data_IF_882312744828
#
_entry.id   IF_882312744828
#
_cell.length_a   1.000
_cell.length_b   1.000
_cell.length_c   1.000
_cell.angle_alpha   90.00
_cell.angle_beta   90.00
_cell.angle_gamma   90.00
#
_symmetry.space_group_name_H-M   'P 1'
#
loop_
_entity.id
_entity.type
_entity.pdbx_description
1 polymer ?
#
# COMPACT_ATOMS: atom_id res chain seq x y z
N UNK A 1 35.97 8.96 -17.10
CA UNK A 1 34.32 9.66 -16.64
C UNK A 1 34.74 10.42 -15.88
N UNK A 2 34.93 11.77 -15.47
CA UNK A 2 34.93 12.90 -14.77
C UNK A 2 33.57 12.90 -13.85
N UNK A 3 33.75 12.30 -12.64
CA UNK A 3 32.58 13.01 -11.62
C UNK A 3 32.06 14.23 -11.58
N UNK A 4 31.14 14.61 -11.73
CA UNK A 4 30.50 16.25 -11.03
C UNK A 4 31.51 16.43 -10.17
N UNK A 5 32.29 17.93 -10.04
CA UNK A 5 32.89 18.49 -9.02
C UNK A 5 31.63 19.77 -7.85
N UNK A 6 31.00 18.48 -7.38
CA UNK A 6 30.14 19.35 -6.42
C UNK A 6 30.54 19.85 -5.24
N UNK A 7 30.72 20.90 -5.20
CA UNK A 7 31.31 21.43 -3.80
C UNK A 7 32.78 21.97 -4.07
N UNK A 8 33.36 22.65 -5.17
CA UNK A 8 34.36 23.14 -4.62
C UNK A 8 34.48 24.49 -4.42
N UNK A 9 33.96 25.13 -3.06
CA UNK A 9 34.04 26.22 -2.25
C UNK A 9 33.92 26.11 -1.12
N UNK A 10 35.08 26.90 -0.42
CA UNK A 10 35.64 26.50 0.89
C UNK A 10 35.23 28.27 1.87
N UNK A 11 33.37 27.51 1.60
CA UNK A 11 33.21 28.48 2.47
C UNK A 11 32.96 28.08 4.12
N UNK A 12 33.76 29.14 4.73
CA UNK A 12 33.84 29.18 6.31
C UNK A 12 32.41 29.41 7.04
N UNK A 13 31.12 29.34 6.27
CA UNK A 13 29.86 29.26 6.75
C UNK A 13 29.44 27.72 6.93
N UNK A 14 29.43 27.09 8.00
CA UNK A 14 29.09 25.77 8.17
C UNK A 14 27.26 25.28 7.81
N UNK A 15 26.76 25.94 8.11
CA UNK A 15 25.24 25.78 7.90
C UNK A 15 24.86 26.45 6.77
N UNK A 16 25.32 26.99 5.92
CA UNK A 16 25.59 27.50 4.46
C UNK A 16 26.04 26.01 3.51
N UNK A 17 26.71 25.45 3.89
CA UNK A 17 27.51 24.56 3.55
C UNK A 17 26.50 22.99 3.85
N UNK A 18 26.36 22.84 4.85
CA UNK A 18 25.31 21.66 5.29
C UNK A 18 24.25 22.07 4.68
N UNK A 19 23.25 23.42 4.87
CA UNK A 19 22.04 23.49 4.14
C UNK A 19 22.35 23.13 2.56
N UNK A 20 23.37 23.44 1.69
CA UNK A 20 23.35 23.03 0.26
C UNK A 20 23.85 21.86 0.21
N UNK A 21 24.47 20.58 0.99
CA UNK A 21 24.59 19.08 1.02
C UNK A 21 23.34 18.59 1.26
N UNK A 22 22.17 18.95 1.99
CA UNK A 22 21.00 18.25 2.14
C UNK A 22 20.47 19.04 0.92
N UNK A 23 20.84 19.70 0.03
CA UNK A 23 19.94 20.09 -1.08
C UNK A 23 20.10 19.33 -1.96
N UNK A 24 21.44 18.98 -2.46
CA UNK A 24 21.95 18.16 -3.41
C UNK A 24 22.20 16.92 -3.18
N UNK A 25 22.30 15.95 -2.30
CA UNK A 25 23.00 14.86 -1.61
C UNK A 25 22.41 13.91 -0.24
N UNK A 26 21.20 15.42 0.55
CA UNK A 26 20.37 14.89 1.97
C UNK A 26 18.97 14.60 0.96
N UNK A 27 17.99 14.24 1.79
CA UNK A 27 16.25 14.42 1.50
C UNK A 27 15.96 15.63 2.05
N UNK A 28 15.23 16.10 1.96
CA UNK A 28 13.77 17.36 2.16
C UNK A 28 12.78 16.93 1.81
N UNK A 29 12.06 17.27 3.22
CA UNK A 29 10.42 17.27 3.33
C UNK A 29 10.30 18.70 3.24
N UNK A 30 9.01 18.76 2.58
CA UNK A 30 7.87 19.73 2.81
C UNK A 30 6.82 19.68 2.66
N UNK A 31 5.89 19.95 3.63
CA UNK A 31 4.51 19.68 4.00
C UNK A 31 3.42 21.07 3.15
N UNK A 32 3.27 20.87 2.30
CA UNK A 32 2.02 21.74 1.29
C UNK A 32 0.45 21.55 2.31
N UNK A 33 0.46 22.46 3.27
CA UNK A 33 -1.17 22.43 3.65
C UNK A 33 -2.05 23.08 2.74
N UNK A 34 -3.03 22.19 2.39
CA UNK A 34 -3.75 22.78 1.91
C UNK A 34 -5.10 22.98 2.88
N UNK A 35 -5.54 24.13 2.96
CA UNK A 35 -6.82 24.75 4.35
C UNK A 35 -7.64 25.35 3.25
N UNK A 36 -9.16 24.42 3.50
CA UNK A 36 -10.16 25.73 2.87
C UNK A 36 -10.18 27.37 4.09
N UNK A 37 -10.12 28.23 3.09
CA UNK A 37 -10.27 29.41 4.26
C UNK A 37 -12.22 30.36 4.55
N UNK A 38 -12.18 29.93 5.71
CA UNK A 38 -13.68 29.70 5.91
C UNK A 38 -13.28 31.39 6.53
N UNK A 39 -14.28 32.06 5.73
CA UNK A 39 -14.30 33.61 6.60
C UNK A 39 -15.68 33.45 7.50
N UNK A 40 -15.50 33.89 8.58
CA UNK A 40 -16.57 33.48 9.17
C UNK A 40 -17.49 34.82 9.58
N UNK A 41 -17.09 36.12 8.99
CA UNK A 41 -18.12 37.07 8.75
C UNK A 41 -19.00 37.07 7.26
N UNK A 42 -18.22 36.53 6.34
CA UNK A 42 -19.23 36.70 5.70
C UNK A 42 -20.36 35.05 5.16
N UNK A 43 -19.88 34.23 5.69
CA UNK A 43 -20.23 32.58 5.52
C UNK A 43 -20.07 32.36 4.05
N UNK A 44 -19.19 32.56 3.12
CA UNK A 44 -18.65 32.09 2.02
C UNK A 44 -17.30 31.79 2.24
N UNK A 45 -17.39 30.47 1.55
CA UNK A 45 -16.35 29.81 1.04
C UNK A 45 -15.23 30.47 0.06
N UNK A 46 -14.04 30.97 0.43
CA UNK A 46 -13.11 31.70 -0.32
C UNK A 46 -12.06 30.77 -0.33
N UNK A 47 -12.11 30.13 -1.38
CA UNK A 47 -10.84 29.68 -1.82
C UNK A 47 -9.64 28.77 -1.24
N UNK A 48 -8.93 27.92 -1.65
CA UNK A 48 -8.16 27.20 -0.70
C UNK A 48 -6.60 27.64 -0.70
N UNK A 49 -6.22 27.94 0.71
CA UNK A 49 -5.14 28.69 0.93
C UNK A 49 -4.10 27.62 0.84
N UNK A 50 -3.01 27.86 0.12
CA UNK A 50 -2.26 27.10 0.30
C UNK A 50 -1.00 27.91 1.37
N UNK A 51 -0.58 26.94 2.30
CA UNK A 51 0.35 26.98 3.23
C UNK A 51 1.83 26.19 3.05
N UNK A 52 2.53 26.48 2.45
CA UNK A 52 4.20 26.03 2.29
C UNK A 52 4.84 26.37 3.37
N UNK A 53 5.09 24.66 4.28
CA UNK A 53 5.78 24.98 5.28
C UNK A 53 7.66 25.04 4.85
N UNK A 54 8.59 25.92 5.43
CA UNK A 54 10.01 25.85 5.29
C UNK A 54 10.05 24.12 5.20
N UNK A 55 11.56 24.06 4.02
CA UNK A 55 11.33 22.38 4.20
C UNK A 55 12.65 22.01 5.75
N UNK A 56 11.69 20.74 5.82
CA UNK A 56 13.03 20.05 6.74
C UNK A 56 13.32 19.19 6.35
N UNK A 57 14.52 18.63 7.03
CA UNK A 57 15.79 17.83 6.44
C UNK A 57 14.82 16.48 6.64
N UNK A 58 14.58 14.90 6.16
CA UNK A 58 14.06 13.60 6.36
C UNK A 58 15.43 12.93 6.20
N UNK A 59 15.08 11.90 6.80
CA UNK A 59 15.86 10.35 6.66
C UNK A 59 15.90 10.15 5.20
N UNK A 60 17.42 10.19 4.47
CA UNK A 60 17.81 9.68 3.55
C UNK A 60 18.78 10.06 2.83
N UNK A 61 19.37 9.54 2.12
CA UNK A 61 20.36 10.19 1.25
C UNK A 61 20.37 9.70 -0.55
N UNK A 62 20.51 10.63 -1.45
CA UNK A 62 21.00 10.72 -2.89
C UNK A 62 21.54 9.76 -3.39
N UNK A 63 20.70 8.94 -4.19
CA UNK A 63 21.12 7.48 -4.87
C UNK A 63 22.89 7.48 -5.17
N UNK A 64 22.62 8.80 -5.62
CA UNK A 64 24.56 9.21 -6.09
C UNK A 64 25.48 9.06 -4.96
N UNK A 65 24.81 9.14 -3.86
CA UNK A 65 26.12 8.94 -2.76
C UNK A 65 26.68 6.87 -2.87
N UNK A 66 25.14 6.15 -3.31
CA UNK A 66 25.45 5.29 -3.27
C UNK A 66 27.09 4.77 -3.80
N UNK A 67 27.19 5.62 -4.87
CA UNK A 67 28.66 5.11 -5.57
C UNK A 67 29.82 5.33 -4.78
N UNK A 68 29.45 6.68 -4.01
CA UNK A 68 31.26 6.96 -2.77
C UNK A 68 31.02 6.05 -1.77
N UNK A 69 29.74 5.76 -1.03
CA UNK A 69 30.00 4.71 0.13
C UNK A 69 29.79 3.58 -0.27
N UNK A 70 29.97 2.78 -1.44
CA UNK A 70 29.80 1.21 -1.53
C UNK A 70 31.50 0.71 -1.19
N UNK A 71 32.80 2.10 -1.43
CA UNK A 71 33.98 1.64 -1.17
C UNK A 71 34.42 1.27 0.29
N UNK A 72 33.57 2.13 1.13
CA UNK A 72 33.40 2.41 2.24
C UNK A 72 32.20 1.84 3.57
N UNK A 73 31.39 0.83 2.74
CA UNK A 73 30.84 0.00 3.83
C UNK A 73 30.76 -1.68 3.68
N UNK A 74 30.46 -2.01 4.86
CA UNK A 74 30.76 -3.63 4.39
C UNK A 74 29.25 -4.47 4.67
N UNK A 75 28.88 -4.79 3.53
CA UNK A 75 27.39 -5.36 3.69
C UNK A 75 27.61 -6.83 3.90
N UNK A 76 26.49 -6.72 5.34
CA UNK A 76 26.90 -8.08 5.93
C UNK A 76 24.78 -8.83 5.75
N UNK A 77 24.87 -9.73 4.98
CA UNK A 77 23.83 -10.51 5.06
C UNK A 77 23.43 -11.98 6.15
N UNK A 78 22.47 -12.09 5.95
CA UNK A 78 22.35 -13.32 7.49
C UNK A 78 22.95 -14.59 7.20
N UNK A 79 23.30 -14.76 5.82
CA UNK A 79 24.11 -15.89 5.49
C UNK A 79 25.23 -15.63 6.19
N UNK A 80 26.34 -14.53 6.22
CA UNK A 80 27.71 -14.03 6.64
C UNK A 80 27.71 -14.19 8.03
N UNK A 81 27.01 -14.23 8.68
CA UNK A 81 26.45 -14.25 10.25
C UNK A 81 26.87 -15.81 10.62
N UNK A 82 27.31 -16.85 10.11
CA UNK A 82 27.79 -18.08 10.13
C UNK A 82 26.90 -18.90 10.99
N UNK A 83 25.46 -18.47 10.97
CA UNK A 83 24.26 -19.28 11.61
C UNK A 83 23.88 -20.42 10.87
N UNK A 84 23.64 -21.52 11.24
CA UNK A 84 22.66 -22.50 10.67
C UNK A 84 21.56 -22.05 10.64
N UNK A 85 20.70 -21.86 9.48
CA UNK A 85 19.60 -20.99 9.28
C UNK A 85 18.88 -22.42 8.56
N UNK A 86 17.43 -22.46 8.94
CA UNK A 86 16.61 -23.20 8.30
C UNK A 86 16.30 -23.02 6.62
N UNK A 87 16.26 -23.90 5.46
CA UNK A 87 16.11 -23.51 4.50
C UNK A 87 15.22 -22.63 4.31
N UNK A 88 15.34 -21.17 2.99
CA UNK A 88 14.36 -20.75 2.94
C UNK A 88 13.89 -20.99 1.28
N UNK A 89 12.36 -21.34 1.49
CA UNK A 89 12.19 -21.51 0.05
C UNK A 89 10.54 -20.72 -0.60
N UNK A 90 11.07 -20.25 -1.50
CA UNK A 90 9.94 -19.42 -2.23
C UNK A 90 9.02 -19.99 -2.81
N UNK A 91 7.60 -20.13 -3.00
CA UNK A 91 6.30 -21.10 -4.19
C UNK A 91 5.76 -20.19 -4.42
N UNK A 92 5.29 -19.93 -5.60
CA UNK A 92 4.60 -19.01 -6.13
C UNK A 92 3.36 -19.89 -6.43
N UNK A 93 2.57 -19.73 -5.99
CA UNK A 93 0.73 -20.89 -6.19
C UNK A 93 -0.16 -19.96 -7.17
N UNK A 94 0.36 -20.03 -8.40
CA UNK A 94 -1.24 -19.67 -9.08
C UNK A 94 -2.32 -19.99 -8.91
N UNK A 95 -3.29 -18.92 -8.67
CA UNK A 95 -4.91 -19.72 -8.52
C UNK A 95 -5.47 -19.09 -9.93
N UNK A 96 -6.35 -20.27 -10.34
CA UNK A 96 -7.39 -20.02 -11.07
C UNK A 96 -8.48 -19.40 -10.52
N UNK A 97 -9.14 -18.17 -11.22
CA UNK A 97 -10.80 -17.49 -10.22
C UNK A 97 -11.23 -18.34 -11.05
N UNK A 98 -12.39 -18.26 -10.26
CA UNK A 98 -14.21 -18.59 -10.65
C UNK A 98 -14.43 -18.18 -11.97
N UNK A 99 -14.75 -18.86 -12.48
CA UNK A 99 -15.53 -18.48 -14.27
C UNK A 99 -16.24 -17.41 -13.96
N UNK A 100 -17.33 -17.48 -13.42
CA UNK A 100 -17.91 -15.74 -13.25
C UNK A 100 -17.66 -15.01 -12.26
N UNK A 101 -16.65 -15.07 -12.10
CA UNK A 101 -15.37 -13.83 -11.47
C UNK A 101 -14.55 -13.30 -12.06
N UNK A 102 -14.34 -14.45 -13.16
CA UNK A 102 -13.30 -13.94 -14.07
C UNK A 102 -14.18 -13.07 -15.39
N UNK A 103 -15.27 -13.78 -15.69
CA UNK A 103 -16.28 -12.83 -16.48
C UNK A 103 -16.60 -11.20 -16.18
N UNK A 104 -17.06 -11.50 -14.89
CA UNK A 104 -16.55 -10.23 -14.21
C UNK A 104 -15.85 -9.14 -13.82
N UNK A 105 -14.89 -9.49 -13.94
CA UNK A 105 -13.64 -8.78 -13.82
C UNK A 105 -13.32 -8.50 -15.07
N UNK A 106 -13.03 -9.43 -16.39
CA UNK A 106 -12.96 -8.76 -17.65
C UNK A 106 -13.76 -8.09 -18.10
N UNK A 107 -15.01 -7.83 -18.12
CA UNK A 107 -16.35 -7.19 -18.13
C UNK A 107 -15.53 -5.58 -17.72
N UNK A 108 -15.78 -5.44 -16.45
CA UNK A 108 -15.79 -4.49 -15.86
C UNK A 108 -14.59 -3.72 -16.19
N UNK A 109 -13.35 -4.53 -16.45
CA UNK A 109 -11.23 -3.88 -16.80
C UNK A 109 -12.05 -3.46 -17.87
N UNK A 110 -12.55 -3.84 -19.06
CA UNK A 110 -13.16 -3.61 -20.14
C UNK A 110 -13.23 -2.24 -20.17
N UNK A 111 -14.86 -2.11 -19.42
CA UNK A 111 -15.53 -0.92 -19.18
C UNK A 111 -14.77 0.45 -19.10
N UNK A 112 -14.01 0.07 -17.72
CA UNK A 112 -13.42 1.14 -16.88
C UNK A 112 -11.88 1.36 -17.93
N UNK A 113 -11.52 0.39 -18.82
CA UNK A 113 -10.08 0.62 -19.84
C UNK A 113 -10.87 1.80 -20.39
N UNK A 114 -12.22 1.89 -21.31
CA UNK A 114 -12.93 2.62 -22.31
C UNK A 114 -13.34 3.63 -21.66
N UNK A 115 -14.00 3.81 -20.42
CA UNK A 115 -13.81 4.73 -19.57
C UNK A 115 -12.37 5.93 -19.48
N UNK A 116 -11.73 5.14 -19.06
CA UNK A 116 -10.11 5.80 -18.78
C UNK A 116 -9.23 6.43 -20.30
N UNK A 117 -9.81 5.76 -21.10
CA UNK A 117 -8.90 6.19 -22.50
C UNK A 117 -10.17 7.50 -22.94
N UNK A 118 -11.71 7.51 -22.77
CA UNK A 118 -12.31 8.28 -22.66
C UNK A 118 -11.79 9.97 -22.01
N UNK A 119 -11.84 9.44 -21.03
CA UNK A 119 -11.16 11.16 -19.79
C UNK A 119 -9.84 11.06 -20.69
N UNK A 120 -9.05 10.80 -20.66
CA UNK A 120 -7.66 11.07 -21.43
C UNK A 120 -7.95 11.73 -22.55
N UNK A 121 -8.73 11.45 -23.29
CA UNK A 121 -9.04 12.20 -24.52
C UNK A 121 -9.83 13.40 -24.69
N UNK A 122 -10.55 13.51 -23.42
CA UNK A 122 -10.65 15.14 -22.64
C UNK A 122 -9.81 15.86 -21.67
N UNK A 123 -8.56 15.20 -21.64
CA UNK A 123 -7.40 15.93 -20.91
C UNK A 123 -7.32 14.92 -19.32
N UNK A 124 -8.48 14.52 -18.96
CA UNK A 124 -8.06 14.45 -17.58
C UNK A 124 -7.83 12.56 -17.28
N UNK A 125 -6.51 12.84 -16.56
CA UNK A 125 -5.69 11.49 -16.19
C UNK A 125 -5.56 10.68 -14.63
N UNK A 126 -6.93 11.48 -14.46
CA UNK A 126 -7.05 11.02 -12.93
C UNK A 126 -7.57 10.65 -12.31
N UNK A 127 -8.50 9.45 -13.01
CA UNK A 127 -8.95 8.28 -12.72
C UNK A 127 -8.19 7.06 -12.79
N UNK A 128 -6.59 7.00 -13.10
CA UNK A 128 -5.51 6.19 -13.31
C UNK A 128 -5.29 5.45 -11.93
N UNK A 129 -5.48 5.92 -10.83
CA UNK A 129 -5.55 5.80 -9.40
C UNK A 129 -6.90 4.33 -9.32
N UNK A 130 -7.76 5.25 -8.93
CA UNK A 130 -8.77 4.52 -9.13
C UNK A 130 -9.35 2.89 -9.78
N UNK A 131 -8.81 3.06 -11.31
CA UNK A 131 -9.28 1.98 -12.32
C UNK A 131 -7.61 0.96 -11.79
N UNK A 132 -5.97 1.33 -11.83
CA UNK A 132 -5.57 0.65 -10.87
C UNK A 132 -5.94 -0.26 -8.95
N UNK A 133 -6.15 0.60 -8.60
CA UNK A 133 -6.96 0.52 -7.09
C UNK A 133 -7.70 -0.99 -7.17
N UNK A 134 -8.55 -0.40 -8.17
CA UNK A 134 -9.91 -1.55 -8.41
C UNK A 134 -9.10 -3.08 -9.03
N UNK A 135 -8.46 -2.73 -10.25
CA UNK A 135 -7.89 -4.14 -10.89
C UNK A 135 -7.20 -4.88 -10.11
N UNK A 136 -6.26 -4.11 -8.90
CA UNK A 136 -5.85 -4.76 -7.89
C UNK A 136 -6.13 -5.78 -6.55
N UNK A 137 -7.51 -4.93 -6.42
CA UNK A 137 -8.17 -4.87 -5.51
C UNK A 137 -9.35 -6.01 -5.22
N UNK A 138 -10.07 -6.10 -6.52
CA UNK A 138 -11.77 -6.21 -6.72
C UNK A 138 -11.52 -8.04 -6.17
N UNK A 139 -10.69 -8.80 -6.97
CA UNK A 139 -10.77 -10.04 -6.99
C UNK A 139 -10.09 -10.66 -5.12
N UNK A 140 -9.80 -10.15 -4.72
CA UNK A 140 -9.97 -10.46 -3.08
C UNK A 140 -11.13 -9.98 -2.59
N UNK A 141 -12.35 -9.29 -3.03
CA UNK A 141 -13.48 -8.27 -2.34
C UNK A 141 -14.71 -8.93 -3.09
N UNK A 142 -15.02 -10.16 -4.37
CA UNK A 142 -15.93 -10.19 -4.75
C UNK A 142 -17.42 -10.53 -3.94
N UNK A 143 -16.78 -11.17 -2.16
CA UNK A 143 -18.00 -10.85 -1.42
C UNK A 143 -18.78 -10.13 -0.93
N UNK A 144 -18.52 -8.69 -1.32
CA UNK A 144 -18.99 -7.56 -1.17
C UNK A 144 -19.46 -6.84 -2.23
N UNK A 145 -20.50 -5.86 -2.03
CA UNK A 145 -20.73 -4.67 -3.07
C UNK A 145 -19.41 -3.80 -3.12
N UNK A 146 -19.19 -3.60 -4.41
CA UNK A 146 -17.98 -2.38 -5.10
C UNK A 146 -18.05 -1.69 -5.82
N UNK A 147 -17.70 -0.37 -5.63
CA UNK A 147 -18.24 0.78 -6.24
C UNK A 147 -16.50 1.25 -6.81
N UNK A 148 -16.77 2.10 -8.49
CA UNK A 148 -15.61 2.30 -8.35
C UNK A 148 -15.61 4.06 -8.73
N UNK A 149 -15.00 4.58 -8.20
CA UNK A 149 -15.60 6.06 -8.15
C UNK A 149 -14.10 7.01 -8.78
N UNK A 150 -14.71 8.05 -10.04
CA UNK A 150 -14.10 8.88 -10.22
C UNK A 150 -13.65 10.18 -9.73
N UNK A 151 -13.32 10.66 -8.92
CA UNK A 151 -13.05 12.34 -8.24
C UNK A 151 -13.21 13.59 -9.29
N UNK A 152 -14.02 13.78 -9.90
CA UNK A 152 -13.98 14.76 -10.92
C UNK A 152 -14.32 15.75 -10.91
N UNK A 153 -12.87 16.79 -10.99
CA UNK A 153 -12.78 18.47 -10.88
C UNK A 153 -14.07 18.88 -11.59
N UNK A 154 -14.98 19.96 -10.86
CA UNK A 154 -15.83 20.60 -11.42
C UNK A 154 -14.88 21.94 -11.84
N UNK A 155 -15.65 22.38 -13.47
CA UNK A 155 -14.35 23.13 -13.81
C UNK A 155 -14.64 24.54 -13.56
N UNK A 156 -15.99 25.01 -12.83
CA UNK A 156 -15.82 26.48 -12.02
C UNK A 156 -15.34 26.57 -10.70
N UNK A 157 -15.70 25.98 -10.14
CA UNK A 157 -15.31 25.84 -8.39
C UNK A 157 -14.06 24.93 -8.24
N UNK A 158 -13.51 23.94 -8.85
CA UNK A 158 -12.02 23.37 -8.77
C UNK A 158 -12.55 22.73 -7.61
N UNK A 159 -14.19 21.98 -7.10
CA UNK A 159 -14.22 20.80 -6.47
C UNK A 159 -14.28 19.51 -7.05
N UNK A 160 -13.75 18.90 -5.89
CA UNK A 160 -13.80 17.61 -6.76
C UNK A 160 -14.77 16.25 -6.51
N UNK A 161 -15.79 16.10 -7.32
CA UNK A 161 -16.87 15.81 -6.96
C UNK A 161 -17.07 14.04 -7.32
N UNK A 162 -17.70 13.17 -6.27
CA UNK A 162 -17.27 11.89 -6.57
C UNK A 162 -18.63 11.25 -7.97
N UNK A 163 -17.69 10.99 -8.82
CA UNK A 163 -18.95 10.12 -9.73
C UNK A 163 -18.76 8.73 -10.19
N UNK A 164 -19.85 7.86 -9.71
CA UNK A 164 -19.58 6.32 -9.53
C UNK A 164 -19.49 5.97 -11.16
N UNK A 165 -18.44 5.02 -11.71
CA UNK A 165 -18.24 4.72 -12.79
C UNK A 165 -18.84 3.52 -13.50
N UNK A 166 -18.84 2.65 -12.36
CA UNK A 166 -19.51 1.32 -12.51
C UNK A 166 -19.46 0.85 -10.61
N UNK A 167 -20.85 0.13 -10.61
CA UNK A 167 -21.06 -0.38 -9.13
C UNK A 167 -21.04 -2.04 -9.45
N UNK A 168 -20.61 -3.03 -8.68
CA UNK A 168 -20.35 -4.03 -8.89
C UNK A 168 -21.24 -4.75 -7.89
N UNK A 169 -22.08 -6.65 -7.81
CA UNK A 169 -22.94 -6.63 -6.67
C UNK A 169 -22.13 -8.02 -6.31
N UNK A 170 -22.08 -7.91 -4.71
CA UNK A 170 -21.91 -8.63 -4.38
C UNK A 170 -21.92 -10.09 -4.79
N UNK A 171 -21.48 -11.26 -4.42
CA UNK A 171 -21.25 -12.75 -5.02
C UNK A 171 -21.78 -13.24 -3.43
N UNK A 172 -22.26 -12.76 -2.66
CA UNK A 172 -22.51 -13.00 -1.37
C UNK A 172 -21.59 -13.40 -0.99
N UNK A 173 -21.34 -13.17 0.63
CA UNK A 173 -20.52 -13.81 1.55
C UNK A 173 -20.33 -15.06 2.18
N UNK A 174 -21.61 -16.17 1.43
CA UNK A 174 -21.36 -17.21 2.12
C UNK A 174 -20.61 -18.14 1.35
N UNK A 175 -20.40 -17.90 0.02
CA UNK A 175 -19.33 -18.18 -0.67
C UNK A 175 -18.16 -18.13 -0.82
N UNK A 176 -17.12 -19.60 -0.38
CA UNK A 176 -16.13 -19.22 -0.41
C UNK A 176 -15.18 -19.35 -2.46
N UNK A 177 -14.12 -18.08 -2.67
CA UNK A 177 -13.44 -18.14 -3.98
C UNK A 177 -12.58 -19.18 -3.68
N UNK A 178 -12.54 -19.27 -5.29
CA UNK A 178 -10.85 -20.68 -5.38
C UNK A 178 -10.00 -20.14 -4.25
N UNK A 179 -9.31 -18.18 -4.50
CA UNK A 179 -8.61 -18.18 -3.94
C UNK A 179 -8.14 -18.44 -2.53
N UNK A 180 -9.52 -18.45 -1.72
CA UNK A 180 -10.00 -18.49 -0.20
C UNK A 180 -10.25 -20.07 -0.02
N UNK A 181 -10.62 -20.73 -0.86
CA UNK A 181 -10.26 -22.22 -0.38
C UNK A 181 -8.77 -22.80 -0.97
N UNK A 182 -7.80 -22.17 -1.55
CA UNK A 182 -7.10 -22.47 -1.76
C UNK A 182 -6.06 -22.78 -0.21
N UNK A 183 -6.30 -20.96 0.21
CA UNK A 183 -5.48 -20.83 1.66
C UNK A 183 -5.88 -21.50 2.40
N UNK A 184 -7.59 -22.33 2.33
CA UNK A 184 -7.76 -22.98 3.48
C UNK A 184 -6.87 -24.42 3.55
N UNK A 185 -7.03 -24.40 2.40
CA UNK A 185 -6.76 -26.23 1.84
C UNK A 185 -4.62 -26.21 2.33
N UNK A 186 -4.28 -24.69 2.32
CA UNK A 186 -2.99 -24.89 2.38
C UNK A 186 -2.58 -24.73 3.92
N UNK A 187 -3.28 -23.88 5.04
CA UNK A 187 -3.25 -23.87 6.06
C UNK A 187 -3.70 -25.19 6.76
N UNK A 188 -4.43 -26.07 5.99
CA UNK A 188 -5.20 -27.25 7.10
C UNK A 188 -3.55 -28.49 6.75
N UNK A 189 -3.38 -28.18 5.23
CA UNK A 189 -1.89 -29.39 5.11
C UNK A 189 -0.99 -28.82 5.89
N UNK A 190 -0.37 -27.54 5.89
CA UNK A 190 0.97 -26.86 7.48
C UNK A 190 0.37 -27.51 8.66
N UNK A 191 -0.61 -27.21 9.05
CA UNK A 191 -1.01 -27.55 10.54
C UNK A 191 -1.07 -28.92 10.74
N UNK A 192 -1.77 -29.90 10.18
CA UNK A 192 -1.75 -31.34 9.99
C UNK A 192 -0.08 -31.72 9.89
N UNK A 193 1.07 -30.82 9.40
CA UNK A 193 2.32 -31.36 9.63
C UNK A 193 3.12 -30.63 10.83
N UNK A 194 2.16 -30.26 11.99
CA UNK A 194 2.18 -29.44 12.78
C UNK A 194 3.17 -28.35 12.51
N UNK A 195 2.97 -27.52 11.49
CA UNK A 195 3.69 -26.05 11.10
C UNK A 195 2.73 -25.16 11.03
N UNK A 196 3.45 -23.84 12.33
CA UNK A 196 2.71 -22.66 12.39
C UNK A 196 2.56 -21.96 10.76
N UNK A 197 1.54 -20.85 10.86
CA UNK A 197 1.60 -20.37 9.67
C UNK A 197 0.98 -19.05 10.03
N UNK A 198 1.71 -17.98 9.11
CA UNK A 198 1.65 -16.51 9.37
C UNK A 198 1.25 -15.96 8.03
N UNK A 199 0.15 -15.56 7.64
CA UNK A 199 -0.28 -15.11 6.65
C UNK A 199 -0.58 -12.86 6.34
N UNK A 200 0.43 -12.91 5.64
CA UNK A 200 0.40 -11.38 5.40
C UNK A 200 -0.71 -10.96 4.46
N UNK A 201 -1.42 -10.02 4.74
CA UNK A 201 -2.81 -9.31 4.25
C UNK A 201 -2.77 -7.89 3.68
N UNK A 202 -2.98 -7.67 2.48
CA UNK A 202 -2.41 -6.24 2.42
C UNK A 202 -3.66 -5.44 2.37
N UNK A 203 -5.36 -5.66 2.20
CA UNK A 203 -6.20 -4.87 2.72
C UNK A 203 -6.57 -4.67 3.75
N UNK A 204 -6.21 -3.77 4.58
CA UNK A 204 -6.38 -3.82 6.20
C UNK A 204 -6.93 -2.47 6.55
N UNK A 205 -7.56 -2.12 5.76
CA UNK A 205 -8.16 -0.36 6.42
C UNK A 205 -9.15 -0.08 6.31
N UNK A 206 -9.87 0.34 5.16
CA UNK A 206 -11.57 0.69 4.83
C UNK A 206 -11.93 -0.27 4.01
N UNK A 207 -11.06 -1.37 3.63
CA UNK A 207 -10.78 -2.66 2.54
C UNK A 207 -11.04 -3.50 3.41
N UNK A 208 -10.88 -3.51 4.93
CA UNK A 208 -10.68 -4.87 5.56
C UNK A 208 -10.94 -6.27 5.11
N UNK A 209 -10.16 -7.36 4.90
CA UNK A 209 -10.58 -8.55 4.33
C UNK A 209 -9.84 -9.68 5.73
N UNK A 210 -9.34 -9.37 6.66
CA UNK A 210 -8.72 -10.19 7.57
C UNK A 210 -10.22 -10.59 8.44
N UNK A 211 -11.24 -10.44 9.13
CA UNK A 211 -12.01 -10.82 10.05
C UNK A 211 -12.75 -11.75 8.74
N UNK A 212 -12.60 -11.65 7.58
CA UNK A 212 -13.37 -12.51 6.47
C UNK A 212 -12.71 -14.12 6.27
N UNK A 213 -10.69 -13.65 6.49
CA UNK A 213 -10.27 -14.65 6.22
C UNK A 213 -10.39 -15.48 7.77
N UNK A 214 -10.11 -15.25 8.21
CA UNK A 214 -9.95 -15.43 9.87
C UNK A 214 -11.08 -16.32 9.74
N UNK A 215 -12.22 -15.51 9.76
CA UNK A 215 -13.53 -16.58 9.68
C UNK A 215 -13.45 -17.77 8.86
N UNK A 216 -13.17 -17.60 7.34
CA UNK A 216 -13.22 -18.68 6.98
C UNK A 216 -12.17 -20.14 7.58
N UNK A 217 -10.68 -19.72 7.91
CA UNK A 217 -10.01 -20.66 8.60
C UNK A 217 -10.59 -21.07 9.87
N UNK A 218 -10.79 -20.36 10.62
CA UNK A 218 -11.65 -20.94 12.17
C UNK A 218 -12.81 -22.03 12.01
N UNK A 219 -13.70 -21.10 10.66
CA UNK A 219 -14.76 -22.77 10.18
C UNK A 219 -14.35 -23.88 9.25
N UNK A 220 -13.47 -23.98 8.76
CA UNK A 220 -13.21 -24.92 7.66
C UNK A 220 -11.64 -25.71 8.41
N UNK A 221 -11.00 -25.23 9.11
CA UNK A 221 -9.58 -25.50 9.49
C UNK A 221 -9.40 -26.03 11.11
N UNK A 222 -10.11 -27.17 11.15
CA UNK A 222 -10.18 -27.80 12.70
C UNK A 222 -9.18 -27.57 13.79
N UNK A 223 -7.64 -27.55 13.10
CA UNK A 223 -6.72 -27.75 13.84
C UNK A 223 -6.96 -25.61 14.14
N UNK A 224 -6.85 -25.17 13.48
CA UNK A 224 -6.43 -23.86 13.63
C UNK A 224 -6.48 -23.04 14.74
N UNK A 225 -5.67 -22.38 15.14
CA UNK A 225 -5.93 -21.44 16.38
C UNK A 225 -5.78 -20.00 15.88
N UNK A 226 -6.88 -19.13 15.40
CA UNK A 226 -6.27 -18.10 14.78
C UNK A 226 -6.87 -16.46 15.20
N UNK A 227 -5.64 -15.68 15.15
CA UNK A 227 -5.31 -14.40 16.06
C UNK A 227 -4.31 -13.31 14.62
N UNK A 228 -6.05 -12.46 14.87
CA UNK A 228 -5.32 -10.71 14.29
C UNK A 228 -4.33 -10.04 14.91
N UNK A 229 -2.83 -10.22 14.55
CA UNK A 229 -2.37 -9.34 14.60
C UNK A 229 -2.40 -7.81 13.85
N UNK A 230 -3.40 -6.84 14.72
CA UNK A 230 -3.64 -5.55 14.34
C UNK A 230 -2.01 -4.37 13.70
N UNK A 231 -2.44 -3.63 13.04
CA UNK A 231 -1.30 -2.42 12.70
C UNK A 231 -1.20 -1.61 14.01
N UNK A 232 -1.69 -1.31 14.65
CA UNK A 232 -2.03 -0.78 15.68
C UNK A 232 -1.22 -1.55 16.94
N UNK A 233 -0.90 -2.35 16.85
CA UNK A 233 0.33 -2.85 17.69
C UNK A 233 1.44 -2.60 17.81
N UNK A 234 2.01 -1.90 18.64
CA UNK A 234 3.55 -0.92 18.70
C UNK A 234 4.69 -2.35 18.61
N UNK A 235 5.72 -2.25 17.87
CA UNK A 235 6.72 -3.13 17.53
C UNK A 235 7.29 -4.09 18.42
N UNK A 236 7.07 -3.06 19.86
CA UNK A 236 7.78 -3.93 21.02
C UNK A 236 6.52 -4.69 22.28
N UNK A 237 5.42 -4.63 21.72
CA UNK A 237 4.60 -5.28 21.84
C UNK A 237 3.62 -6.62 21.36
N UNK A 238 4.17 -6.76 20.23
CA UNK A 238 4.02 -7.54 18.87
C UNK A 238 4.22 -9.01 19.90
N UNK A 239 5.60 -9.23 20.05
CA UNK A 239 6.01 -10.49 21.03
C UNK A 239 5.24 -11.09 22.03
N UNK A 240 4.86 -10.14 22.89
CA UNK A 240 3.95 -10.35 24.23
C UNK A 240 2.60 -10.49 23.80
N UNK A 241 1.97 -10.08 22.71
CA UNK A 241 1.03 -10.40 22.59
C UNK A 241 0.73 -11.66 21.88
N UNK A 242 1.83 -12.19 20.86
CA UNK A 242 1.57 -13.61 20.53
C UNK A 242 2.16 -14.34 21.19
N UNK A 243 2.77 -14.29 22.25
CA UNK A 243 3.09 -15.15 23.54
C UNK A 243 1.34 -15.27 24.31
N UNK A 244 1.07 -14.15 24.50
CA UNK A 244 0.29 -14.48 25.68
C UNK A 244 -1.25 -15.11 24.53
N UNK A 245 -1.38 -15.13 23.05
CA UNK A 245 -2.20 -15.88 22.06
C UNK A 245 -2.13 -16.92 22.51
N UNK A 246 -0.64 -17.99 21.83
CA UNK A 246 0.00 -18.94 21.98
C UNK A 246 -0.24 -19.52 23.63
N UNK A 247 -0.47 -18.78 24.57
CA UNK A 247 -0.57 -19.79 25.78
C UNK A 247 -1.65 -19.99 26.31
N UNK A 248 -2.75 -19.08 25.63
CA UNK A 248 -4.39 -19.66 25.45
C UNK A 248 -4.79 -21.07 25.01
#
# INVERSE_FOLDING_TARGET
RDFQTIAADDSKQRGRAESRWVADMGVREQVVEERPSYDKETGAFTGTSTYEKPYEEAPGISPLLVAEVLDHAIFFSLGDLGKALPQYEEIALPVEMDADCYEQYDRTRQQLKDYLIARRWEGDTTFRGAYLQWAMGWVNAAHRPHEVIHNLKHPITGEKLPHVVTSISSYGEDRIFAKEQTLIDLVRSELEQNRPCVIYIRQTATRDIQPRIESLIRQHVPLARTFILKNTVDAERREAVIEAEVAK
#
